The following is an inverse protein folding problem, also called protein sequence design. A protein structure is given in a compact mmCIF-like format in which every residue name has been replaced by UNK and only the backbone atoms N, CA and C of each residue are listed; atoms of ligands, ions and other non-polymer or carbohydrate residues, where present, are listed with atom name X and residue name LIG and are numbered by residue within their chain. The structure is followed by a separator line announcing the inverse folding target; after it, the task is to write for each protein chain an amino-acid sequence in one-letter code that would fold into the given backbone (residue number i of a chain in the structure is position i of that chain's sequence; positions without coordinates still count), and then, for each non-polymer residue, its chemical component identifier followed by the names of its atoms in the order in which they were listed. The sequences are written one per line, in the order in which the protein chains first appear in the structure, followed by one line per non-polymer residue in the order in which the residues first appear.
data_IF_434918891863
#
_entry.id   IF_434918891863
#
_cell.length_a   1.000
_cell.length_b   1.000
_cell.length_c   1.000
_cell.angle_alpha   90.00
_cell.angle_beta   90.00
_cell.angle_gamma   90.00
#
_symmetry.space_group_name_H-M   'P 1'
#
loop_
_entity.id
_entity.type
_entity.pdbx_description
1 polymer ?
#
# COMPACT_ATOMS: atom_id res chain seq x y z
N UNK A 1 -17.49 20.22 -17.21
CA UNK A 1 -16.57 18.71 -17.34
C UNK A 1 -17.38 17.61 -16.11
N UNK A 2 -18.46 16.81 -16.43
CA UNK A 2 -19.13 15.40 -16.18
C UNK A 2 -17.92 14.78 -15.22
N UNK A 3 -18.04 14.47 -13.97
CA UNK A 3 -17.17 12.87 -13.44
C UNK A 3 -17.35 12.04 -14.10
N UNK A 4 -18.21 11.53 -14.59
CA UNK A 4 -18.29 10.67 -15.14
C UNK A 4 -16.98 10.28 -16.52
N UNK A 5 -17.16 11.35 -16.96
CA UNK A 5 -16.23 11.08 -18.08
C UNK A 5 -14.58 10.80 -17.12
N UNK A 6 -14.50 11.19 -16.42
CA UNK A 6 -12.60 10.82 -15.76
C UNK A 6 -12.86 9.83 -15.29
N UNK A 7 -14.10 9.44 -14.65
CA UNK A 7 -14.14 8.06 -14.59
C UNK A 7 -14.00 6.40 -15.04
N UNK A 8 -14.48 7.19 -16.52
CA UNK A 8 -14.70 5.96 -17.56
C UNK A 8 -13.25 6.16 -18.30
N UNK A 9 -11.96 7.06 -18.04
CA UNK A 9 -10.64 6.97 -18.07
C UNK A 9 -10.17 6.12 -17.63
N UNK A 10 -10.20 6.07 -15.81
CA UNK A 10 -9.24 5.38 -15.08
C UNK A 10 -10.13 3.79 -15.21
N UNK A 11 -11.15 3.51 -15.41
CA UNK A 11 -11.54 2.41 -15.08
C UNK A 11 -11.10 1.62 -16.26
N UNK A 12 -11.33 2.06 -17.28
CA UNK A 12 -10.86 1.50 -18.79
C UNK A 12 -8.84 0.53 -18.48
N UNK A 13 -8.46 1.02 -17.92
CA UNK A 13 -6.91 0.74 -17.62
C UNK A 13 -5.70 0.85 -18.48
N UNK A 14 -4.72 1.69 -18.43
CA UNK A 14 -3.69 1.87 -19.29
C UNK A 14 -3.46 0.38 -19.48
N UNK A 15 -3.19 0.21 -21.35
CA UNK A 15 -3.29 -0.69 -21.39
C UNK A 15 -1.54 -1.51 -20.53
N UNK A 16 -1.32 -2.54 -20.19
CA UNK A 16 -0.15 -2.89 -19.44
C UNK A 16 1.03 -2.92 -20.73
N UNK A 17 2.10 -2.16 -20.33
CA UNK A 17 2.86 -2.21 -21.29
C UNK A 17 3.36 -3.51 -21.96
N UNK A 18 3.28 -4.20 -23.09
CA UNK A 18 3.48 -5.45 -23.81
C UNK A 18 4.83 -6.12 -22.76
N UNK A 19 5.25 -6.77 -22.38
CA UNK A 19 6.85 -7.56 -22.02
C UNK A 19 7.42 -7.15 -23.44
N UNK A 20 8.72 -6.81 -22.85
CA UNK A 20 9.81 -6.87 -23.95
C UNK A 20 10.71 -8.08 -23.49
N UNK A 21 10.78 -8.59 -24.86
CA UNK A 21 11.66 -10.04 -24.71
C UNK A 21 12.86 -9.54 -24.40
N UNK A 22 13.79 -9.98 -23.45
CA UNK A 22 14.59 -10.15 -22.39
C UNK A 22 15.71 -10.76 -23.35
N UNK A 23 16.87 -9.83 -23.20
CA UNK A 23 18.04 -10.72 -23.50
C UNK A 23 18.36 -11.47 -22.28
N UNK A 24 18.78 -13.39 -23.18
CA UNK A 24 19.15 -14.38 -22.46
C UNK A 24 20.54 -14.15 -21.44
N UNK A 25 19.98 -14.32 -20.15
CA UNK A 25 21.25 -14.17 -18.95
C UNK A 25 22.54 -14.76 -19.71
N UNK A 26 23.59 -14.30 -19.30
CA UNK A 26 24.72 -14.58 -19.61
C UNK A 26 25.57 -16.08 -18.62
N UNK A 27 25.63 -16.79 -19.33
CA UNK A 27 26.29 -18.36 -18.43
C UNK A 27 27.53 -17.88 -18.52
N UNK A 28 27.82 -18.69 -17.18
CA UNK A 28 29.36 -18.71 -16.66
C UNK A 28 29.57 -19.87 -16.12
N UNK A 29 30.68 -20.48 -17.09
CA UNK A 29 30.93 -21.75 -16.02
C UNK A 29 32.10 -21.53 -15.24
N UNK A 30 31.77 -22.27 -14.32
CA UNK A 30 32.83 -22.14 -12.26
C UNK A 30 32.75 -23.34 -11.96
N UNK A 31 34.31 -23.58 -11.41
CA UNK A 31 34.52 -24.97 -10.84
C UNK A 31 34.09 -24.67 -9.24
N UNK A 32 33.85 -26.18 -8.54
CA UNK A 32 32.95 -26.35 -7.23
C UNK A 32 34.06 -24.75 -6.36
N UNK A 33 35.32 -24.90 -6.69
CA UNK A 33 36.27 -24.08 -5.72
C UNK A 33 35.77 -22.48 -5.97
N UNK A 34 35.84 -21.80 -7.28
CA UNK A 34 35.60 -20.62 -8.04
C UNK A 34 34.22 -20.53 -7.28
N UNK A 35 33.08 -21.46 -7.08
CA UNK A 35 31.83 -21.07 -6.68
C UNK A 35 31.85 -21.09 -4.92
N UNK A 36 32.35 -21.73 -4.47
CA UNK A 36 32.67 -21.52 -3.09
C UNK A 36 33.31 -19.86 -2.74
N UNK A 37 34.47 -19.59 -3.52
CA UNK A 37 35.18 -18.17 -3.12
C UNK A 37 34.36 -17.35 -3.51
N UNK A 38 33.50 -17.52 -4.68
CA UNK A 38 32.36 -16.21 -4.64
C UNK A 38 31.21 -15.96 -3.86
N UNK A 39 30.98 -17.21 -3.16
CA UNK A 39 29.87 -17.64 -2.48
C UNK A 39 30.20 -16.81 -1.34
N UNK A 40 31.35 -17.16 -0.58
CA UNK A 40 32.48 -16.50 0.45
C UNK A 40 32.53 -14.92 0.41
N UNK A 41 32.61 -14.22 -0.43
CA UNK A 41 33.33 -13.02 -1.02
C UNK A 41 31.49 -12.15 -1.43
N UNK A 42 30.77 -12.90 -1.36
CA UNK A 42 29.11 -12.53 -1.53
C UNK A 42 28.67 -11.98 -0.46
N UNK A 43 29.00 -12.78 0.98
CA UNK A 43 28.52 -12.52 2.20
C UNK A 43 26.86 -11.85 2.15
N UNK A 44 26.22 -13.44 1.65
CA UNK A 44 24.75 -13.44 1.55
C UNK A 44 23.91 -12.56 0.26
N UNK A 45 25.06 -11.56 -0.41
CA UNK A 45 24.01 -11.32 -1.92
C UNK A 45 23.54 -12.15 -3.01
N UNK A 46 23.15 -11.91 -3.51
CA UNK A 46 23.01 -12.98 -4.64
C UNK A 46 24.36 -13.10 -5.57
N UNK A 47 24.92 -14.08 -5.88
CA UNK A 47 25.48 -14.36 -7.01
C UNK A 47 26.16 -13.52 -8.18
N UNK A 48 24.99 -13.58 -8.86
CA UNK A 48 24.42 -12.60 -9.85
C UNK A 48 25.04 -11.23 -10.31
N UNK A 49 24.51 -10.50 -8.45
CA UNK A 49 24.35 -9.54 -8.28
C UNK A 49 25.82 -8.66 -7.87
N UNK A 50 26.73 -9.81 -7.00
CA UNK A 50 27.75 -9.60 -6.30
C UNK A 50 29.06 -9.41 -8.07
N UNK A 51 28.63 -10.43 -8.64
CA UNK A 51 29.85 -11.04 -9.96
C UNK A 51 29.27 -9.25 -10.74
N UNK A 52 28.15 -9.00 -11.08
CA UNK A 52 27.64 -8.15 -11.50
C UNK A 52 27.92 -6.90 -11.01
N UNK A 53 28.90 -6.50 -9.62
CA UNK A 53 29.00 -5.39 -9.17
C UNK A 53 30.58 -5.08 -9.66
N UNK A 54 31.02 -6.50 -8.95
CA UNK A 54 32.58 -6.46 -9.27
C UNK A 54 32.89 -6.23 -10.94
N UNK A 55 32.23 -7.13 -11.63
CA UNK A 55 32.30 -6.42 -13.32
C UNK A 55 32.36 -5.22 -13.82
N UNK A 56 31.06 -5.00 -13.47
CA UNK A 56 30.57 -3.45 -14.09
C UNK A 56 30.80 -2.31 -13.01
N UNK A 57 31.10 -2.39 -11.70
CA UNK A 57 31.72 -1.10 -11.09
C UNK A 57 30.07 -0.91 -10.18
N UNK A 58 29.21 -1.66 -10.32
CA UNK A 58 28.00 -1.08 -9.83
C UNK A 58 27.54 -1.25 -8.77
N UNK A 59 27.40 -0.31 -7.62
CA UNK A 59 27.02 -0.67 -6.90
C UNK A 59 26.22 -1.60 -6.38
N UNK A 60 26.00 -2.20 -5.36
CA UNK A 60 24.93 -3.95 -5.10
C UNK A 60 24.03 -3.05 -4.64
N UNK A 61 23.03 -2.07 -5.60
CA UNK A 61 21.50 -2.18 -5.09
C UNK A 61 20.85 -3.83 -5.16
N UNK A 62 20.96 -4.18 -3.72
CA UNK A 62 20.49 -5.21 -2.65
C UNK A 62 18.95 -4.43 -3.21
N UNK A 63 18.82 -5.65 -3.86
CA UNK A 63 16.78 -5.26 -4.78
C UNK A 63 15.82 -5.11 -3.44
N UNK A 64 15.88 -3.54 -3.06
CA UNK A 64 14.98 -3.35 -1.40
C UNK A 64 13.79 -4.23 -2.08
N UNK A 65 13.86 -4.95 -1.39
CA UNK A 65 12.18 -5.88 -1.79
C UNK A 65 11.06 -4.91 -0.99
N UNK A 66 10.59 -4.52 -2.02
CA UNK A 66 9.27 -3.51 -2.00
C UNK A 66 9.10 -3.51 -1.26
N UNK A 67 9.27 -2.70 -0.10
CA UNK A 67 8.90 -2.78 1.44
C UNK A 67 7.77 -2.74 1.54
N UNK A 68 6.99 -3.58 1.19
CA UNK A 68 5.71 -4.20 1.63
C UNK A 68 5.51 -4.27 3.36
N UNK A 69 4.69 -3.37 3.87
CA UNK A 69 4.78 -4.38 5.01
C UNK A 69 4.56 -5.70 5.30
N UNK A 70 5.72 -5.94 6.36
CA UNK A 70 5.51 -7.24 6.48
C UNK A 70 4.28 -7.63 6.56
N UNK A 71 4.58 -9.55 6.12
CA UNK A 71 2.52 -9.96 5.50
C UNK A 71 1.91 -9.94 7.15
N UNK A 72 2.55 -9.83 7.97
CA UNK A 72 1.80 -9.55 9.52
C UNK A 72 0.87 -8.39 9.62
N UNK A 73 1.72 -7.36 9.01
CA UNK A 73 0.57 -5.73 9.25
C UNK A 73 -0.48 -6.16 8.22
N UNK A 74 -0.02 -6.34 7.26
CA UNK A 74 -0.89 -6.23 5.89
C UNK A 74 -2.52 -7.24 6.97
N UNK A 75 -2.06 -8.46 7.54
CA UNK A 75 -3.16 -8.96 8.23
C UNK A 75 -3.91 -8.34 9.46
N UNK A 76 -3.32 -8.23 10.68
CA UNK A 76 -3.84 -6.47 11.13
C UNK A 76 -4.37 -5.90 10.45
N UNK A 77 -3.96 -5.08 9.35
CA UNK A 77 -4.94 -4.17 8.69
C UNK A 77 -6.14 -4.70 7.97
N UNK A 78 -5.62 -6.24 7.33
CA UNK A 78 -7.29 -6.49 6.76
C UNK A 78 -8.51 -7.05 7.78
N UNK A 79 -7.83 -7.13 9.17
CA UNK A 79 -8.61 -7.55 9.95
C UNK A 79 -9.30 -6.53 10.59
N UNK A 80 -8.91 -5.17 10.80
CA UNK A 80 -9.34 -4.38 11.11
C UNK A 80 -10.19 -3.82 10.32
N UNK A 81 -9.65 -3.60 8.95
CA UNK A 81 -10.83 -2.84 7.57
C UNK A 81 -11.95 -4.38 7.96
N UNK A 82 -11.56 -5.19 7.88
CA UNK A 82 -12.99 -6.19 7.83
C UNK A 82 -14.16 -5.70 9.42
N UNK A 83 -13.15 -5.71 10.19
CA UNK A 83 -14.32 -5.38 11.50
C UNK A 83 -15.00 -3.98 11.06
N UNK A 84 -14.46 -3.16 10.52
CA UNK A 84 -14.92 -1.83 10.37
C UNK A 84 -15.95 -1.83 9.37
N UNK A 85 -15.44 -2.81 8.06
CA UNK A 85 -16.71 -3.22 7.12
C UNK A 85 -17.99 -3.81 7.85
N UNK A 86 -18.02 -4.48 9.15
CA UNK A 86 -18.75 -5.52 9.23
C UNK A 86 -19.30 -4.74 10.89
N UNK A 87 -18.99 -3.31 10.96
CA UNK A 87 -19.84 -2.41 11.79
C UNK A 87 -20.84 -1.52 11.07
N UNK A 88 -21.01 -1.82 10.04
CA UNK A 88 -22.09 -0.86 9.24
C UNK A 88 -22.04 0.90 9.72
N UNK A 89 -20.87 1.52 10.05
CA UNK A 89 -20.94 3.10 10.37
C UNK A 89 -20.74 3.77 9.14
N UNK A 90 -20.29 3.22 7.94
CA UNK A 90 -21.10 4.12 6.48
C UNK A 90 -22.42 4.13 6.49
N UNK A 91 -23.32 3.06 6.43
CA UNK A 91 -24.75 3.29 6.39
C UNK A 91 -25.37 3.85 7.74
N UNK A 92 -24.82 3.52 8.44
CA UNK A 92 -25.59 4.82 9.63
C UNK A 92 -25.46 5.95 9.91
N UNK A 93 -23.77 6.63 9.30
CA UNK A 93 -23.59 7.79 9.20
C UNK A 93 -24.37 8.10 8.08
N UNK A 94 -24.58 7.50 6.76
CA UNK A 94 -25.93 8.22 5.73
C UNK A 94 -27.41 8.33 6.24
N UNK A 95 -27.70 7.34 7.32
CA UNK A 95 -29.06 7.69 7.80
C UNK A 95 -28.85 8.84 8.53
N UNK A 96 -27.77 9.21 9.47
CA UNK A 96 -27.79 10.66 10.08
C UNK A 96 -27.88 11.49 8.99
N UNK A 97 -26.64 11.71 8.18
CA UNK A 97 -27.04 12.53 7.21
C UNK A 97 -28.36 13.00 6.66
N UNK A 98 -29.03 11.91 6.24
CA UNK A 98 -30.29 11.85 5.70
C UNK A 98 -31.37 12.68 6.79
N UNK A 99 -31.21 12.32 8.01
CA UNK A 99 -32.06 12.83 8.87
C UNK A 99 -31.84 14.11 8.92
N UNK A 100 -30.64 14.67 9.09
CA UNK A 100 -30.49 16.14 8.97
C UNK A 100 -31.19 16.84 8.03
N UNK A 101 -30.57 16.11 6.52
CA UNK A 101 -31.29 16.77 5.51
C UNK A 101 -33.03 17.01 5.46
N UNK A 102 -33.83 15.74 5.90
CA UNK A 102 -35.07 15.58 6.02
C UNK A 102 -35.80 16.49 7.32
N UNK A 103 -34.47 17.21 8.03
CA UNK A 103 -35.14 18.25 9.28
C UNK A 103 -35.55 17.21 10.61
N UNK A 104 -35.33 16.06 10.28
CA UNK A 104 -35.91 14.67 11.51
C UNK A 104 -35.04 15.23 12.90
N UNK A 105 -33.80 15.13 12.27
CA UNK A 105 -32.70 15.49 13.38
C UNK A 105 -32.40 16.78 13.80
N UNK A 106 -32.69 17.38 14.69
CA UNK A 106 -32.51 18.53 15.29
C UNK A 106 -30.97 18.89 15.65
N UNK A 107 -30.37 19.97 14.62
CA UNK A 107 -28.51 20.15 14.45
C UNK A 107 -28.39 21.13 15.36
N UNK A 108 -28.72 20.46 17.02
CA UNK A 108 -28.37 22.00 17.77
C UNK A 108 -27.15 21.97 18.10
N UNK A 109 -26.50 23.00 18.74
CA UNK A 109 -25.18 23.14 19.78
C UNK A 109 -24.74 21.60 20.48
N UNK A 110 -25.84 21.01 21.50
CA UNK A 110 -25.90 20.07 21.73
C UNK A 110 -25.87 18.80 21.33
N UNK A 111 -26.45 18.57 20.57
CA UNK A 111 -26.46 17.42 19.75
C UNK A 111 -25.05 17.35 18.54
N UNK A 112 -24.80 18.84 18.45
CA UNK A 112 -23.32 18.60 18.02
C UNK A 112 -22.07 18.15 18.39
N UNK A 113 -22.17 18.49 20.10
CA UNK A 113 -21.13 18.01 20.92
C UNK A 113 -21.31 16.68 21.41
N UNK A 114 -22.59 16.07 21.12
CA UNK A 114 -22.66 14.45 21.39
C UNK A 114 -22.04 14.07 20.39
N UNK A 115 -22.25 14.31 19.13
CA UNK A 115 -21.57 13.37 17.74
C UNK A 115 -20.39 13.76 17.85
N UNK A 116 -19.48 14.93 18.38
CA UNK A 116 -18.45 14.85 18.45
C UNK A 116 -17.57 14.41 19.47
N UNK A 117 -18.18 14.21 20.78
CA UNK A 117 -17.58 13.16 21.93
C UNK A 117 -17.96 11.89 21.45
N UNK A 118 -19.02 11.24 20.92
CA UNK A 118 -18.58 9.55 20.37
C UNK A 118 -17.46 9.34 19.30
N UNK A 119 -17.43 10.34 18.76
CA UNK A 119 -16.27 10.40 17.48
C UNK A 119 -14.98 10.29 18.00
N UNK A 120 -14.95 10.74 19.60
CA UNK A 120 -13.62 10.89 20.10
C UNK A 120 -12.93 12.36 19.87
N UNK A 121 -13.63 12.96 19.13
CA UNK A 121 -13.03 14.29 19.06
C UNK A 121 -13.85 15.28 20.08
N UNK A 122 -12.48 15.91 21.15
CA UNK A 122 -12.82 16.75 22.04
C UNK A 122 -12.84 18.09 21.22
N UNK A 123 -14.13 18.88 21.92
CA UNK A 123 -14.55 20.01 21.07
C UNK A 123 -13.25 21.50 22.03
N UNK A 124 -11.87 21.34 21.21
CA UNK A 124 -10.60 22.34 22.28
C UNK A 124 -11.78 23.49 21.55
N UNK A 125 -11.88 23.74 22.74
CA UNK A 125 -13.17 25.25 23.29
C UNK A 125 -13.11 25.52 24.70
N UNK A 126 -12.42 26.49 25.01
CA UNK A 126 -12.17 27.38 26.46
C UNK A 126 -11.74 27.55 27.72
N UNK A 127 -10.66 28.42 27.51
CA UNK A 127 -10.45 29.12 28.39
C UNK A 127 -10.58 29.98 29.15
#
# INVERSE_FOLDING_TARGET
MPLSEDFGIAARGSPSPTPRKRQPPFGLRLTVEERERLEREAAGLPLGAYIKSRVLGTPVLGRARRSGLPVADREAHAQAVALLGRSRLASNLNQLARAVHIGVLPTTPETEAELLRALGLQAEGGR
#
